data_IF_472044752513
#
_entry.id   IF_472044752513
#
_cell.length_a   1.000
_cell.length_b   1.000
_cell.length_c   1.000
_cell.angle_alpha   90.00
_cell.angle_beta   90.00
_cell.angle_gamma   90.00
#
_symmetry.space_group_name_H-M   'P 1'
#
loop_
_entity.id
_entity.type
_entity.pdbx_description
1 polymer ?
#
# COMPACT_ATOMS: atom_id res chain seq x y z
N UNK A 1 3.50 -6.40 8.78
CA UNK A 1 2.69 -5.36 7.06
C UNK A 1 3.57 -6.45 6.31
N UNK A 2 3.08 -6.73 5.04
CA UNK A 2 4.00 -7.69 3.99
C UNK A 2 4.02 -5.83 2.97
N UNK A 3 5.25 -6.29 2.50
CA UNK A 3 5.71 -5.27 1.61
C UNK A 3 5.78 -5.50 0.05
N UNK A 4 5.04 -5.19 -0.36
CA UNK A 4 5.12 -5.14 -2.30
C UNK A 4 6.11 -4.18 -2.63
N UNK A 5 7.14 -5.30 -3.34
CA UNK A 5 8.17 -4.48 -4.72
C UNK A 5 7.13 -4.65 -6.21
N UNK A 6 8.73 -3.83 -6.31
CA UNK A 6 8.21 -3.68 -8.01
C UNK A 6 8.04 -4.72 -9.04
N UNK A 7 8.35 -5.86 -8.49
CA UNK A 7 9.01 -7.24 -9.43
C UNK A 7 7.20 -7.85 -9.60
N UNK A 8 6.52 -7.40 -8.38
CA UNK A 8 5.40 -8.55 -7.36
C UNK A 8 4.07 -7.50 -7.97
N UNK A 9 4.20 -6.06 -7.76
CA UNK A 9 3.16 -4.84 -8.60
C UNK A 9 2.77 -5.21 -9.73
N UNK A 10 4.68 -5.34 -11.07
CA UNK A 10 4.08 -4.86 -12.09
C UNK A 10 3.40 -6.22 -12.91
N UNK A 11 3.38 -7.92 -11.98
CA UNK A 11 2.53 -8.59 -12.39
C UNK A 11 1.63 -8.42 -12.61
N UNK A 12 0.82 -7.75 -11.37
CA UNK A 12 -0.78 -7.80 -11.07
C UNK A 12 -0.95 -6.30 -10.81
N UNK A 13 -0.50 -5.14 -11.32
CA UNK A 13 -0.98 -3.99 -11.24
C UNK A 13 -2.16 -3.77 -10.23
N UNK A 14 -3.51 -4.34 -11.02
CA UNK A 14 -4.38 -4.10 -10.65
C UNK A 14 -5.03 -5.11 -9.60
N UNK A 15 -4.49 -5.78 -9.08
CA UNK A 15 -4.52 -6.59 -7.74
C UNK A 15 -4.34 -5.30 -6.50
N UNK A 16 -3.74 -3.80 -6.43
CA UNK A 16 -3.52 -3.06 -5.56
C UNK A 16 -3.94 -1.82 -5.57
N UNK A 17 -4.20 -1.43 -4.63
CA UNK A 17 -5.02 -0.15 -4.64
C UNK A 17 -4.13 0.73 -3.64
N UNK A 18 -4.11 1.82 -4.13
CA UNK A 18 -3.62 2.89 -3.12
C UNK A 18 -4.80 3.58 -2.10
N UNK A 19 -4.62 3.38 -0.50
CA UNK A 19 -6.02 4.20 0.24
C UNK A 19 -5.16 4.97 0.53
N UNK A 20 -6.11 5.81 0.84
CA UNK A 20 -5.78 6.86 2.10
C UNK A 20 -5.11 6.06 3.43
N UNK A 21 -4.60 6.49 4.56
CA UNK A 21 -3.87 5.86 5.58
C UNK A 21 -5.20 6.27 6.47
N UNK A 22 -5.83 7.25 6.21
CA UNK A 22 -6.87 7.62 7.46
C UNK A 22 -8.13 6.87 6.87
N UNK A 23 -8.08 6.02 6.10
CA UNK A 23 -9.50 5.14 5.88
C UNK A 23 -9.29 4.22 7.01
N UNK A 24 -10.61 3.82 7.55
CA UNK A 24 -10.95 2.88 8.90
C UNK A 24 -10.41 1.57 8.36
N UNK A 25 -9.44 0.86 9.28
CA UNK A 25 -9.43 -0.24 9.67
C UNK A 25 -7.15 -0.18 9.50
N UNK A 26 -7.26 0.63 9.10
CA UNK A 26 -5.71 1.05 8.36
C UNK A 26 -4.84 1.45 9.36
N UNK A 27 -3.75 0.88 9.39
CA UNK A 27 -3.02 0.75 10.38
C UNK A 27 -2.17 1.54 10.84
N UNK A 28 -1.85 2.14 12.02
CA UNK A 28 -0.71 3.13 12.17
C UNK A 28 0.69 3.04 11.64
N UNK A 29 0.96 4.28 11.63
CA UNK A 29 2.95 4.31 11.57
C UNK A 29 3.17 3.97 13.19
N UNK A 30 4.19 3.37 12.97
CA UNK A 30 4.88 2.66 14.36
C UNK A 30 5.33 4.07 15.10
N UNK A 31 5.08 5.16 14.81
CA UNK A 31 5.35 6.12 15.08
C UNK A 31 4.21 7.11 15.76
N UNK A 32 3.22 6.59 15.85
CA UNK A 32 1.77 6.35 16.81
C UNK A 32 0.79 7.35 15.63
N UNK A 33 1.54 8.37 14.57
CA UNK A 33 0.78 8.70 13.56
C UNK A 33 0.09 7.98 12.29
N UNK A 34 -0.85 8.66 11.78
CA UNK A 34 -1.44 8.29 10.38
C UNK A 34 -0.67 7.98 9.27
N UNK A 35 -0.48 6.67 8.57
CA UNK A 35 -0.22 7.10 7.18
C UNK A 35 -0.49 8.16 6.18
N UNK A 36 -0.07 8.73 5.22
CA UNK A 36 -0.95 9.49 4.52
C UNK A 36 -1.61 8.85 3.59
N UNK A 37 -0.66 7.71 2.97
CA UNK A 37 -1.14 6.62 2.10
C UNK A 37 -0.54 4.95 2.06
N UNK A 38 -1.53 4.08 2.59
CA UNK A 38 -1.18 3.09 2.11
C UNK A 38 -1.53 2.05 1.13
N UNK A 39 -0.81 0.75 0.90
CA UNK A 39 -1.42 0.20 0.10
C UNK A 39 -2.31 -0.85 0.53
N UNK A 40 -3.25 -1.56 -0.55
CA UNK A 40 -4.07 -2.38 -0.34
C UNK A 40 -3.96 -3.46 -1.21
N UNK A 41 -4.04 -4.96 -0.79
CA UNK A 41 -4.92 -6.01 -1.72
C UNK A 41 -5.51 -6.36 -2.07
N UNK A 42 -6.35 -6.26 -2.88
CA UNK A 42 -7.74 -6.39 -3.15
C UNK A 42 -8.19 -8.28 -3.31
N UNK A 43 -6.97 -8.73 -3.54
CA UNK A 43 -7.46 -10.56 -3.54
C UNK A 43 -7.29 -10.68 -2.02
N UNK A 44 -6.66 -10.12 -1.27
CA UNK A 44 -6.19 -11.14 -0.12
C UNK A 44 -6.82 -9.86 1.16
N UNK A 45 -7.14 -8.90 0.39
CA UNK A 45 -7.90 -8.01 1.44
C UNK A 45 -7.21 -7.53 2.50
N UNK A 46 -6.21 -7.20 2.50
CA UNK A 46 -5.13 -6.89 3.42
C UNK A 46 -4.31 -5.30 3.30
N UNK A 47 -4.05 -5.13 4.37
CA UNK A 47 -3.30 -3.57 3.88
C UNK A 47 -1.67 -3.99 4.19
N UNK A 48 -1.15 -3.59 2.96
CA UNK A 48 0.56 -3.76 2.24
C UNK A 48 1.14 -2.74 2.18
N UNK A 49 2.66 -2.65 2.55
CA UNK A 49 3.59 -1.46 2.22
C UNK A 49 4.07 -1.72 1.05
N UNK A 50 3.78 -0.54 0.50
CA UNK A 50 4.74 -0.21 -1.28
C UNK A 50 6.13 -0.06 -1.14
N UNK A 51 6.91 -0.22 -1.75
CA UNK A 51 8.13 -0.08 -1.90
C UNK A 51 8.39 1.40 -2.67
N UNK A 52 9.19 2.30 -2.43
CA UNK A 52 9.26 3.85 -2.62
C UNK A 52 8.91 3.57 -4.90
N UNK A 53 9.69 2.45 -4.89
CA UNK A 53 9.31 2.48 -6.51
C UNK A 53 7.97 2.01 -7.13
N UNK A 54 7.37 1.48 -5.98
CA UNK A 54 5.77 1.48 -6.71
C UNK A 54 4.83 2.68 -5.97
N UNK A 55 5.50 3.03 -4.97
CA UNK A 55 4.89 3.91 -4.76
C UNK A 55 4.99 5.73 -6.06
N UNK A 56 6.02 5.38 -6.31
CA UNK A 56 6.42 6.47 -7.41
C UNK A 56 5.73 6.33 -8.50
N UNK A 57 5.15 4.79 -8.86
CA UNK A 57 4.41 4.73 -9.87
C UNK A 57 2.37 5.50 -9.75
N UNK A 58 2.53 5.56 -8.63
CA UNK A 58 0.60 5.36 -8.01
C UNK A 58 0.50 7.11 -7.88
N UNK A 59 1.36 7.92 -7.61
CA UNK A 59 1.62 8.93 -6.76
C UNK A 59 2.25 10.06 -7.57
N UNK A 60 1.62 10.06 -8.99
CA UNK A 60 2.81 10.67 -10.20
C UNK A 60 3.00 12.18 -9.89
#
# INVERSE_FOLDING_TARGET
MRTINAQEYNIAPDRYELRAGSVKGAPRCPYGNLYEWIGYDLREQEYVRFTKSVFKKLVQ
#
